data_IF_526450354898
#
_entry.id   IF_526450354898
#
_cell.length_a   1.000
_cell.length_b   1.000
_cell.length_c   1.000
_cell.angle_alpha   90.00
_cell.angle_beta   90.00
_cell.angle_gamma   90.00
#
_symmetry.space_group_name_H-M   'P 1'
#
loop_
_entity.id
_entity.type
_entity.pdbx_description
1 polymer ?
#
# COMPACT_ATOMS: atom_id res chain seq x y z
N UNK A 1 39.75 -61.67 38.66
CA UNK A 1 39.12 -61.22 38.96
C UNK A 1 38.86 -59.59 38.41
N UNK A 2 38.39 -59.34 37.39
CA UNK A 2 38.72 -57.98 36.54
C UNK A 2 37.34 -57.19 36.88
N UNK A 3 37.53 -56.03 37.53
CA UNK A 3 36.47 -55.01 37.51
C UNK A 3 36.11 -54.18 36.40
N UNK A 4 35.19 -54.58 35.18
CA UNK A 4 34.91 -53.25 34.47
C UNK A 4 34.13 -52.34 34.89
N UNK A 5 34.84 -51.48 34.68
CA UNK A 5 34.86 -49.92 35.20
C UNK A 5 33.70 -49.63 33.65
N UNK A 6 32.44 -49.44 33.54
CA UNK A 6 31.79 -48.95 32.52
C UNK A 6 31.81 -47.46 32.62
N UNK A 7 32.56 -46.61 32.27
CA UNK A 7 32.25 -44.95 32.64
C UNK A 7 30.70 -44.77 31.58
N UNK A 8 29.81 -44.54 31.90
CA UNK A 8 28.83 -44.15 31.52
C UNK A 8 28.97 -42.81 30.53
N UNK A 9 29.56 -42.17 30.14
CA UNK A 9 29.23 -40.92 29.07
C UNK A 9 28.14 -40.41 29.15
N UNK A 10 27.38 -40.09 29.84
CA UNK A 10 26.47 -38.96 29.33
C UNK A 10 26.58 -37.95 28.41
N UNK A 11 26.53 -38.14 26.97
CA UNK A 11 26.44 -37.07 26.18
C UNK A 11 24.99 -36.41 26.54
N UNK A 12 25.18 -35.47 27.44
CA UNK A 12 24.45 -34.26 27.27
C UNK A 12 24.49 -33.51 25.98
N UNK A 13 23.23 -33.73 25.30
CA UNK A 13 23.14 -32.81 23.69
C UNK A 13 22.67 -32.05 24.49
N UNK A 14 23.33 -30.84 24.75
CA UNK A 14 22.59 -29.21 24.86
C UNK A 14 21.68 -29.37 23.58
N UNK A 15 20.95 -29.68 23.55
CA UNK A 15 19.71 -28.85 22.64
C UNK A 15 19.48 -27.32 22.28
N UNK A 16 20.07 -26.92 21.59
CA UNK A 16 20.20 -25.21 21.45
C UNK A 16 18.89 -25.23 20.60
N UNK A 17 18.03 -24.81 21.90
CA UNK A 17 16.33 -24.70 20.76
C UNK A 17 17.22 -22.75 20.62
N UNK A 18 17.75 -22.78 19.11
CA UNK A 18 17.94 -21.50 18.57
C UNK A 18 16.02 -21.34 18.16
N UNK A 19 15.68 -20.52 19.51
CA UNK A 19 14.21 -19.95 19.38
C UNK A 19 14.69 -18.78 18.10
N UNK A 20 14.61 -18.76 17.10
CA UNK A 20 14.55 -17.60 15.86
C UNK A 20 13.48 -17.32 15.77
N UNK A 21 13.39 -16.05 16.66
CA UNK A 21 12.60 -14.80 16.79
C UNK A 21 12.23 -14.54 15.49
N UNK A 22 11.08 -14.93 14.72
CA UNK A 22 10.66 -14.20 13.29
C UNK A 22 10.02 -13.15 13.97
N UNK A 23 10.67 -11.89 13.49
CA UNK A 23 10.32 -10.93 13.87
C UNK A 23 9.70 -10.67 12.15
N UNK A 24 8.44 -10.87 12.56
CA UNK A 24 7.36 -10.74 11.73
C UNK A 24 7.71 -9.13 11.41
N UNK A 25 8.22 -8.89 10.12
CA UNK A 25 8.29 -7.96 9.56
C UNK A 25 6.46 -7.63 8.89
N UNK A 26 5.92 -6.69 9.69
CA UNK A 26 4.67 -6.48 9.30
C UNK A 26 5.03 -6.22 8.33
N UNK A 27 4.10 -6.36 7.32
CA UNK A 27 3.70 -5.39 6.14
C UNK A 27 3.17 -3.93 6.48
N UNK A 28 3.65 -2.57 6.04
CA UNK A 28 3.40 -1.47 6.70
C UNK A 28 1.47 -1.84 6.53
N UNK A 29 0.71 -0.94 6.90
CA UNK A 29 -0.63 -1.16 6.62
C UNK A 29 -0.86 -0.02 5.78
N UNK A 30 -1.63 -0.78 4.29
CA UNK A 30 -2.18 0.05 3.79
C UNK A 30 -3.95 1.04 3.84
N UNK A 31 -4.04 0.41 5.15
CA UNK A 31 -5.37 1.19 5.80
C UNK A 31 -5.20 2.64 6.12
N UNK A 32 -6.07 3.33 5.53
CA UNK A 32 -5.84 4.65 6.07
C UNK A 32 -6.40 5.56 5.07
N UNK A 33 -5.55 6.85 5.58
CA UNK A 33 -6.53 8.02 4.98
C UNK A 33 -4.88 8.46 4.27
N UNK A 34 -4.98 8.84 2.89
CA UNK A 34 -3.66 9.26 2.12
C UNK A 34 -4.18 10.37 1.07
N UNK A 35 -3.24 11.29 1.35
CA UNK A 35 -3.57 12.85 0.30
C UNK A 35 -2.30 13.32 -0.46
N UNK A 36 -2.37 13.15 -1.55
CA UNK A 36 -1.39 13.94 -2.69
C UNK A 36 -1.71 15.13 -3.48
N UNK A 37 -0.97 15.82 -3.63
CA UNK A 37 -1.49 17.42 -4.55
C UNK A 37 -0.79 17.09 -5.74
N UNK A 38 -1.56 17.41 -6.98
CA UNK A 38 -1.15 17.33 -8.20
C UNK A 38 -1.06 19.24 -8.47
N UNK A 39 0.62 19.32 -9.62
CA UNK A 39 0.27 20.79 -10.10
C UNK A 39 -1.18 21.63 -10.79
N UNK A 40 -1.61 22.63 -10.47
CA UNK A 40 -2.66 22.93 -10.64
C UNK A 40 -2.49 23.37 -12.18
N UNK A 41 -3.49 23.34 -13.55
CA UNK A 41 -3.55 23.56 -14.80
C UNK A 41 -3.34 25.28 -15.01
N UNK A 42 -2.49 25.81 -15.63
CA UNK A 42 -2.15 26.76 -16.15
C UNK A 42 -1.02 28.10 -14.97
N UNK A 43 -0.53 26.88 -14.32
CA UNK A 43 -0.45 27.68 -12.83
C UNK A 43 -1.44 28.38 -12.07
N UNK A 44 -2.57 27.62 -12.08
CA UNK A 44 -3.84 27.66 -11.01
C UNK A 44 -3.28 27.09 -9.72
N UNK A 45 -4.34 26.79 -8.52
CA UNK A 45 -3.77 25.61 -7.32
C UNK A 45 -3.70 24.72 -7.36
N UNK A 46 -2.65 23.86 -6.67
CA UNK A 46 -2.50 22.72 -6.55
C UNK A 46 -3.87 22.04 -6.30
N UNK A 47 -4.13 21.05 -6.89
CA UNK A 47 -4.94 19.90 -6.54
C UNK A 47 -5.09 18.80 -5.42
N UNK A 48 -5.90 18.49 -4.67
CA UNK A 48 -5.23 17.87 -3.62
C UNK A 48 -6.52 16.51 -4.09
N UNK A 49 -5.97 15.35 -3.80
CA UNK A 49 -6.55 14.22 -3.67
C UNK A 49 -6.44 13.21 -2.84
N UNK A 50 -7.56 12.79 -1.72
CA UNK A 50 -7.46 11.88 -1.36
C UNK A 50 -7.70 10.74 -1.43
N UNK A 51 -7.37 10.10 -0.30
CA UNK A 51 -7.07 8.29 -0.85
C UNK A 51 -7.82 7.74 0.43
N UNK A 52 -8.98 6.97 0.69
CA UNK A 52 -9.40 6.25 1.60
C UNK A 52 -9.15 4.72 1.22
N UNK A 53 -8.22 3.72 1.80
CA UNK A 53 -8.25 2.56 1.96
C UNK A 53 -8.25 1.53 2.75
N UNK A 54 -9.01 0.31 3.28
CA UNK A 54 -9.50 -0.43 4.03
C UNK A 54 -8.65 -2.07 3.30
N UNK A 55 -7.61 -2.29 4.15
CA UNK A 55 -6.88 -3.60 3.59
C UNK A 55 -7.81 -4.60 4.48
N UNK A 56 -7.92 -5.34 3.61
CA UNK A 56 -8.32 -7.38 4.26
C UNK A 56 -7.58 -8.46 3.63
N UNK A 57 -6.90 -8.85 3.99
CA UNK A 57 -6.16 -9.85 3.59
C UNK A 57 -5.31 -9.44 2.50
N UNK A 58 -5.69 -10.21 1.46
CA UNK A 58 -4.93 -9.70 0.44
C UNK A 58 -5.61 -9.02 -0.27
N UNK A 59 -6.43 -8.04 -0.25
CA UNK A 59 -7.50 -7.12 -1.07
C UNK A 59 -7.26 -5.91 -0.34
N UNK A 60 -7.44 -4.65 -1.02
CA UNK A 60 -8.19 -3.31 -0.48
C UNK A 60 -9.06 -3.50 -1.30
N UNK A 61 -9.87 -2.36 -0.56
CA UNK A 61 -10.99 -1.61 -0.82
C UNK A 61 -10.79 -0.19 -0.54
N UNK A 62 -11.29 0.61 -1.45
CA UNK A 62 -11.86 2.45 -0.76
C UNK A 62 -12.43 2.94 -1.52
N UNK A 63 -12.12 4.40 -1.74
CA UNK A 63 -12.37 5.32 -2.81
C UNK A 63 -11.49 6.31 -2.32
N UNK A 64 -11.40 6.99 -3.85
CA UNK A 64 -10.59 8.26 -4.15
C UNK A 64 -11.02 9.42 -4.32
N UNK A 65 -11.58 10.54 -3.87
CA UNK A 65 -12.07 12.15 -3.63
C UNK A 65 -10.87 12.64 -4.24
N UNK A 66 -10.79 13.07 -5.89
CA UNK A 66 -10.25 13.90 -6.55
C UNK A 66 -10.83 14.95 -7.15
N UNK A 67 -10.46 16.68 -7.02
CA UNK A 67 -11.36 17.82 -7.86
C UNK A 67 -12.15 17.20 -9.30
N UNK A 68 -13.02 16.96 -9.22
CA UNK A 68 -13.68 17.64 -10.81
C UNK A 68 -13.24 18.59 -11.15
N UNK A 69 -13.55 18.82 -12.43
CA UNK A 69 -13.43 20.01 -13.55
C UNK A 69 -13.94 21.34 -13.15
N UNK A 70 -15.03 21.48 -12.50
CA UNK A 70 -16.10 21.99 -11.51
C UNK A 70 -15.49 22.62 -10.50
N UNK A 71 -14.07 22.39 -10.08
CA UNK A 71 -14.11 22.20 -9.02
C UNK A 71 -14.52 21.72 -7.51
N UNK A 72 -15.41 20.92 -7.90
CA UNK A 72 -16.45 20.08 -6.95
C UNK A 72 -15.49 18.93 -6.74
N UNK A 73 -15.29 18.08 -5.45
CA UNK A 73 -14.99 16.86 -5.46
C UNK A 73 -16.10 15.53 -6.12
N UNK A 74 -15.13 14.82 -6.61
CA UNK A 74 -16.06 13.55 -6.63
C UNK A 74 -15.13 12.68 -6.38
N UNK A 75 -15.79 11.41 -5.91
CA UNK A 75 -15.83 10.17 -5.12
C UNK A 75 -16.06 9.15 -6.59
N UNK A 76 -14.84 8.34 -6.34
CA UNK A 76 -14.44 7.08 -7.15
C UNK A 76 -13.77 6.11 -6.55
N UNK A 77 -14.84 4.97 -6.72
CA UNK A 77 -14.36 3.37 -5.88
C UNK A 77 -13.18 2.96 -6.39
N UNK A 78 -12.04 2.57 -5.92
CA UNK A 78 -11.42 1.06 -6.30
C UNK A 78 -11.72 0.50 -6.93
N UNK A 79 -11.01 -0.49 -7.68
CA UNK A 79 -11.56 -1.70 -8.44
C UNK A 79 -10.05 -1.94 -8.54
N UNK A 80 -10.18 -3.92 -8.45
CA UNK A 80 -8.73 -4.42 -8.15
C UNK A 80 -7.49 -4.02 -7.36
N UNK A 81 -8.15 -4.09 -6.19
CA UNK A 81 -7.49 -3.40 -4.89
C UNK A 81 -6.99 -4.76 -4.40
N UNK A 82 -5.51 -4.76 -4.97
CA UNK A 82 -4.95 -5.94 -4.57
C UNK A 82 -3.53 -5.61 -3.23
N UNK A 83 -3.23 -6.15 -1.89
CA UNK A 83 -2.10 -6.06 -1.35
C UNK A 83 -1.51 -7.51 -1.33
N UNK A 84 0.01 -7.09 -1.57
CA UNK A 84 1.20 -8.35 -1.00
C UNK A 84 2.17 -7.61 -0.40
N UNK A 85 2.78 -8.00 0.56
CA UNK A 85 3.02 -7.52 1.43
C UNK A 85 2.99 -5.70 1.59
N UNK A 86 3.99 -5.28 0.99
CA UNK A 86 4.19 -3.66 1.76
C UNK A 86 3.53 -3.15 0.12
N UNK A 87 3.38 -3.94 -0.82
CA UNK A 87 2.85 -3.36 -2.42
C UNK A 87 1.57 -3.36 -2.64
N UNK A 88 1.29 -2.48 -3.17
CA UNK A 88 -0.76 -2.21 -3.44
C UNK A 88 -0.28 -2.26 -4.88
N UNK A 89 -1.59 -2.73 -5.27
CA UNK A 89 -2.30 -2.10 -6.89
C UNK A 89 -3.51 -1.68 -6.25
N UNK A 90 -4.31 -0.78 -7.49
CA UNK A 90 -5.75 -0.27 -7.50
C UNK A 90 -5.92 0.35 -8.84
N UNK A 91 -7.64 0.35 -9.28
CA UNK A 91 -7.65 1.00 -10.45
C UNK A 91 -8.90 1.92 -9.97
N UNK A 92 -8.64 2.84 -10.88
CA UNK A 92 -9.45 3.95 -10.70
C UNK A 92 -10.44 4.44 -12.05
N UNK A 93 -11.81 4.11 -12.12
CA UNK A 93 -12.43 4.29 -13.26
C UNK A 93 -12.92 5.62 -13.31
N UNK A 94 -12.42 6.54 -14.44
CA UNK A 94 -13.30 7.97 -14.83
C UNK A 94 -14.16 8.12 -15.70
N UNK A 95 -14.99 9.01 -15.51
CA UNK A 95 -16.06 8.47 -17.39
C UNK A 95 -15.87 10.35 -17.27
N UNK A 96 -15.68 10.77 -18.91
CA UNK A 96 -15.71 11.77 -18.92
C UNK A 96 -16.02 11.67 -20.56
N UNK A 97 -17.55 12.34 -20.98
CA UNK A 97 -17.71 12.80 -21.93
C UNK A 97 -18.27 11.59 -23.04
N UNK A 98 -19.15 10.79 -22.20
CA UNK A 98 -19.57 9.27 -22.31
C UNK A 98 -18.15 8.52 -22.42
N UNK A 99 -16.89 8.49 -22.62
CA UNK A 99 -15.84 7.81 -22.41
C UNK A 99 -15.47 7.80 -20.99
N UNK A 100 -15.00 6.34 -20.91
CA UNK A 100 -14.19 5.78 -19.55
C UNK A 100 -12.78 5.80 -19.72
N UNK A 101 -11.82 6.37 -18.57
CA UNK A 101 -10.50 6.28 -18.88
C UNK A 101 -10.08 5.54 -17.34
N UNK A 102 -9.44 4.34 -17.42
CA UNK A 102 -9.27 3.45 -16.00
C UNK A 102 -7.28 4.24 -15.61
N UNK A 103 -7.58 4.68 -14.64
CA UNK A 103 -6.12 4.61 -14.29
C UNK A 103 -5.60 3.68 -12.92
N UNK A 104 -4.56 3.19 -13.24
CA UNK A 104 -4.10 1.82 -12.19
C UNK A 104 -2.64 2.48 -11.51
N UNK A 105 -2.95 2.27 -10.28
CA UNK A 105 -1.86 2.97 -9.56
C UNK A 105 -1.03 2.12 -8.67
N UNK A 106 0.33 1.91 -8.84
CA UNK A 106 1.00 0.88 -8.18
C UNK A 106 1.87 1.72 -7.20
N UNK A 107 2.12 0.86 -6.08
CA UNK A 107 3.37 1.42 -4.86
C UNK A 107 3.27 0.47 -3.62
N UNK A 108 4.25 0.81 -3.04
CA UNK A 108 4.96 0.31 -1.94
C UNK A 108 4.51 1.13 -0.82
N UNK A 109 3.67 0.87 0.04
CA UNK A 109 3.89 1.38 1.65
C UNK A 109 4.43 1.05 2.44
N UNK A 110 4.88 2.42 3.04
CA UNK A 110 5.60 2.60 4.20
C UNK A 110 4.91 3.22 5.30
N UNK A 111 5.37 3.56 6.59
CA UNK A 111 4.69 4.03 7.94
C UNK A 111 3.88 5.45 7.72
N UNK A 112 4.27 5.95 6.74
CA UNK A 112 4.03 7.66 6.41
C UNK A 112 3.44 7.75 4.77
N UNK A 113 4.24 6.95 4.01
CA UNK A 113 4.03 7.66 2.58
C UNK A 113 3.46 6.24 1.50
N UNK A 114 3.02 6.11 0.03
CA UNK A 114 2.88 5.44 -0.03
C UNK A 114 4.00 5.91 -1.57
N UNK A 115 4.48 4.88 -2.46
CA UNK A 115 5.47 5.64 -3.66
C UNK A 115 5.70 4.85 -4.47
N UNK A 116 5.08 4.87 -5.76
CA UNK A 116 5.24 3.98 -7.08
C UNK A 116 4.70 4.68 -7.89
N UNK A 117 3.81 4.08 -9.05
CA UNK A 117 3.62 4.85 -10.23
C UNK A 117 1.99 5.12 -10.41
N UNK A 118 1.48 5.87 -11.18
CA UNK A 118 0.05 5.77 -11.90
C UNK A 118 0.23 6.00 -13.37
N UNK A 119 -0.60 4.86 -14.07
CA UNK A 119 -0.34 4.58 -15.33
C UNK A 119 -2.06 4.82 -15.59
N UNK A 120 -2.57 5.23 -17.16
CA UNK A 120 -3.48 5.47 -18.21
C UNK A 120 -3.06 5.51 -19.54
N UNK A 121 -3.99 4.91 -19.59
CA UNK A 121 -4.22 5.28 -21.51
C UNK A 121 -4.62 6.37 -21.73
N UNK A 122 -4.16 6.98 -22.86
CA UNK A 122 -4.09 8.47 -23.62
C UNK A 122 -4.06 7.86 -24.82
N UNK A 123 -5.45 8.23 -25.52
CA UNK A 123 -5.34 8.14 -26.99
C UNK A 123 -4.61 6.45 -27.78
N UNK A 124 -4.86 5.65 -26.96
CA UNK A 124 -4.19 4.70 -27.22
C UNK A 124 -2.73 4.17 -26.91
N UNK A 125 -2.12 4.83 -26.07
CA UNK A 125 -0.66 5.26 -25.41
C UNK A 125 -0.95 5.19 -24.06
N UNK A 126 -0.34 4.22 -23.80
CA UNK A 126 0.15 4.19 -22.20
C UNK A 126 1.06 5.60 -21.69
N UNK A 127 0.40 5.46 -20.54
CA UNK A 127 1.22 6.71 -19.86
C UNK A 127 1.64 6.69 -18.21
N UNK A 128 2.39 7.07 -17.90
CA UNK A 128 3.20 6.65 -16.77
C UNK A 128 3.77 7.83 -15.92
N UNK A 129 3.39 8.11 -14.60
CA UNK A 129 3.68 8.90 -13.82
C UNK A 129 4.56 8.85 -12.76
N UNK A 130 5.81 9.03 -12.09
CA UNK A 130 5.25 9.26 -11.16
C UNK A 130 4.59 9.38 -9.98
N UNK A 131 4.34 8.37 -8.49
CA UNK A 131 3.08 9.14 -7.49
C UNK A 131 4.06 8.99 -6.46
N UNK A 132 3.40 9.44 -5.34
CA UNK A 132 3.62 10.02 -3.86
C UNK A 132 2.55 10.12 -3.10
N UNK A 133 2.34 9.27 -1.97
CA UNK A 133 0.45 9.89 -1.19
C UNK A 133 1.10 9.54 0.20
N UNK A 134 1.09 10.77 1.12
CA UNK A 134 0.99 11.03 2.28
C UNK A 134 -0.08 10.20 3.12
N UNK A 135 0.26 9.61 4.25
CA UNK A 135 -0.53 9.63 5.26
C UNK A 135 -1.03 10.51 6.01
N UNK A 136 -2.49 10.68 6.15
CA UNK A 136 -3.27 11.65 6.90
C UNK A 136 -3.21 10.83 7.97
N UNK A 137 -2.16 12.02 9.28
CA UNK A 137 -2.64 11.80 10.91
C UNK A 137 -3.61 11.73 11.07
N UNK A 138 -4.68 10.93 11.89
CA UNK A 138 -6.02 10.69 12.17
C UNK A 138 -6.08 11.39 13.35
N UNK A 139 -6.81 12.63 13.48
CA UNK A 139 -7.03 13.51 14.29
C UNK A 139 -6.97 12.58 15.61
N UNK A 140 -6.80 12.59 16.82
CA UNK A 140 -7.67 11.76 17.74
C UNK A 140 -8.56 12.41 18.62
N UNK A 141 -9.55 12.10 18.38
CA UNK A 141 -10.71 12.83 19.53
C UNK A 141 -10.48 12.72 20.60
N UNK A 142 -9.62 13.54 21.82
CA UNK A 142 -9.87 13.54 22.95
C UNK A 142 -10.56 13.41 23.59
#
# INVERSE_FOLDING_TARGET
>A
MKTINITFFKKMAASLLLIGTLSAVRAADASGTWTWSTPGRNGGEPRVSTLILKAEASQITGKLSAPGRDGKSVDLPIIDGKVDGDKISFGVVRAFNGQSSTNTFTGTVTADKITGKSSSIRNGEPQSHDWEAKRVAEARHE
#
